data_IF_675765602062
#
_entry.id   IF_675765602062
#
_cell.length_a   1.000
_cell.length_b   1.000
_cell.length_c   1.000
_cell.angle_alpha   90.00
_cell.angle_beta   90.00
_cell.angle_gamma   90.00
#
_symmetry.space_group_name_H-M   'P 1'
#
loop_
_entity.id
_entity.type
_entity.pdbx_description
1 polymer ?
#
# COMPACT_ATOMS: atom_id res chain seq x y z
N UNK A 1 -38.12 27.09 54.53
CA UNK A 1 -36.81 26.95 53.25
C UNK A 1 -36.88 25.90 52.33
N UNK A 2 -36.50 26.48 51.04
CA UNK A 2 -37.06 25.50 49.82
C UNK A 2 -36.01 24.25 49.72
N UNK A 3 -36.14 23.40 50.38
CA UNK A 3 -35.19 22.32 49.69
C UNK A 3 -35.70 21.78 48.62
N UNK A 4 -36.70 22.15 48.03
CA UNK A 4 -36.64 21.54 46.59
C UNK A 4 -35.88 22.71 46.00
N UNK A 5 -35.86 23.72 46.22
CA UNK A 5 -35.10 24.77 44.91
C UNK A 5 -33.68 24.41 45.25
N UNK A 6 -33.42 24.02 46.31
CA UNK A 6 -32.03 23.50 46.73
C UNK A 6 -31.61 22.17 45.89
N UNK A 7 -32.56 21.02 45.82
CA UNK A 7 -32.52 19.69 45.28
C UNK A 7 -32.54 20.12 43.65
N UNK A 8 -33.56 21.30 42.94
CA UNK A 8 -33.43 21.28 41.34
C UNK A 8 -32.37 21.82 41.08
N UNK A 9 -31.85 22.55 41.97
CA UNK A 9 -30.10 23.13 41.39
C UNK A 9 -28.91 22.26 41.33
N UNK A 10 -29.14 21.85 42.43
CA UNK A 10 -28.26 20.35 42.18
C UNK A 10 -28.60 19.42 41.16
N UNK A 11 -30.31 18.91 40.75
CA UNK A 11 -29.76 18.70 39.68
C UNK A 11 -29.20 18.73 38.15
N UNK A 12 -29.71 20.41 38.04
CA UNK A 12 -28.80 21.11 36.81
C UNK A 12 -27.15 21.24 37.02
N UNK A 13 -26.84 21.56 38.37
CA UNK A 13 -25.65 21.50 38.10
C UNK A 13 -24.82 20.27 37.70
N UNK A 14 -25.92 19.13 38.46
CA UNK A 14 -24.74 17.65 38.30
C UNK A 14 -25.72 17.08 36.61
N UNK A 15 -26.16 17.62 36.02
CA UNK A 15 -26.35 17.65 34.77
C UNK A 15 -25.66 17.97 33.68
N UNK A 16 -25.16 19.52 34.01
CA UNK A 16 -23.96 20.58 33.62
C UNK A 16 -22.77 19.89 33.42
N UNK A 17 -22.34 18.65 34.64
CA UNK A 17 -21.29 18.48 34.83
C UNK A 17 -21.12 17.25 34.07
N UNK A 18 -22.37 16.20 34.31
CA UNK A 18 -21.99 15.20 33.53
C UNK A 18 -22.23 15.40 31.71
N UNK A 19 -22.92 16.43 31.38
CA UNK A 19 -22.51 17.30 29.69
C UNK A 19 -20.87 17.18 29.57
N UNK A 20 -20.33 18.08 30.36
CA UNK A 20 -19.00 18.76 30.66
C UNK A 20 -18.31 17.66 30.40
N UNK A 21 -18.12 16.13 31.03
CA UNK A 21 -17.55 15.24 31.24
C UNK A 21 -17.35 14.41 29.88
N UNK A 22 -18.57 14.40 29.35
CA UNK A 22 -19.13 13.78 28.37
C UNK A 22 -18.08 14.77 27.03
N UNK A 23 -18.85 15.80 26.60
CA UNK A 23 -17.39 16.66 26.47
C UNK A 23 -16.46 16.75 26.07
N UNK A 24 -15.67 16.58 27.26
CA UNK A 24 -14.22 16.16 27.48
C UNK A 24 -13.91 15.10 27.14
N UNK A 25 -14.35 13.80 27.44
CA UNK A 25 -14.08 12.71 26.90
C UNK A 25 -14.52 12.80 25.31
N UNK A 26 -15.52 13.37 24.51
CA UNK A 26 -15.38 13.29 23.00
C UNK A 26 -14.11 13.30 22.53
N UNK A 27 -14.11 15.07 23.16
CA UNK A 27 -12.82 15.64 22.99
C UNK A 27 -11.23 14.97 22.55
N UNK A 28 -11.32 14.02 23.93
CA UNK A 28 -10.16 12.86 24.37
C UNK A 28 -10.24 12.13 23.45
N UNK A 29 -11.23 11.33 23.28
CA UNK A 29 -11.12 10.46 22.15
C UNK A 29 -10.69 10.57 20.99
N UNK A 30 -11.17 12.27 20.67
CA UNK A 30 -10.88 12.43 19.51
C UNK A 30 -9.04 13.10 18.72
N UNK A 31 -8.80 13.58 20.10
CA UNK A 31 -7.44 13.91 20.02
C UNK A 31 -6.51 12.44 20.31
N UNK A 32 -6.96 11.25 20.78
CA UNK A 32 -6.46 9.92 20.81
C UNK A 32 -6.20 9.39 18.88
N UNK A 33 -7.58 9.77 18.24
CA UNK A 33 -7.85 9.19 17.55
C UNK A 33 -6.65 9.95 16.48
N UNK A 34 -6.27 11.12 16.39
CA UNK A 34 -5.95 11.89 15.81
C UNK A 34 -4.07 11.52 16.24
N UNK A 35 -3.88 11.32 17.47
CA UNK A 35 -2.24 10.62 17.47
C UNK A 35 -2.10 9.62 17.25
N UNK A 36 -2.88 8.55 17.42
CA UNK A 36 -3.26 7.22 16.69
C UNK A 36 -2.81 7.06 15.31
N UNK A 37 -3.25 8.27 14.55
CA UNK A 37 -3.31 7.89 13.18
C UNK A 37 -1.74 8.46 12.59
N UNK A 38 -1.40 9.33 13.47
CA UNK A 38 -0.16 10.35 12.97
C UNK A 38 0.91 8.86 13.67
N UNK A 39 1.25 8.34 14.68
CA UNK A 39 1.76 7.47 15.11
C UNK A 39 1.98 6.38 13.98
N UNK A 40 1.27 6.07 13.28
CA UNK A 40 0.54 4.56 12.21
C UNK A 40 1.48 5.29 11.29
N UNK A 41 1.42 6.69 10.28
CA UNK A 41 2.09 7.12 9.49
C UNK A 41 3.66 7.10 9.97
N UNK A 42 3.86 7.18 10.95
CA UNK A 42 5.65 7.82 11.16
C UNK A 42 6.04 6.47 11.48
N UNK A 43 5.18 5.18 11.82
CA UNK A 43 5.90 3.52 11.69
C UNK A 43 5.76 3.39 10.68
N UNK A 44 5.31 3.33 9.45
CA UNK A 44 5.60 2.90 8.19
C UNK A 44 6.31 3.41 7.73
N UNK A 45 6.72 5.24 7.76
CA UNK A 45 8.01 5.98 7.51
C UNK A 45 9.02 5.40 8.01
N UNK A 46 8.97 4.84 8.83
CA UNK A 46 9.90 4.04 9.77
C UNK A 46 10.20 2.79 9.19
N UNK A 47 9.48 1.84 9.01
CA UNK A 47 9.60 0.88 8.24
C UNK A 47 10.44 0.68 6.88
N UNK A 48 9.87 1.66 6.19
CA UNK A 48 9.91 1.63 4.96
C UNK A 48 11.63 2.53 4.91
N UNK A 49 12.37 3.10 5.57
CA UNK A 49 13.53 4.00 5.86
C UNK A 49 14.04 2.80 6.33
N UNK A 50 14.12 1.94 7.11
CA UNK A 50 15.11 0.83 7.93
C UNK A 50 14.59 -0.92 6.60
N UNK A 51 13.60 -0.99 5.63
CA UNK A 51 13.62 -1.35 4.49
C UNK A 51 14.89 -0.91 3.65
N UNK A 52 15.00 0.29 3.23
CA UNK A 52 16.00 1.12 2.59
C UNK A 52 17.52 0.66 2.84
N UNK A 53 17.57 1.05 4.28
CA UNK A 53 19.16 1.06 5.03
C UNK A 53 19.38 -0.01 4.92
N UNK A 54 18.52 -1.67 4.89
CA UNK A 54 19.49 -2.26 5.12
C UNK A 54 19.34 -3.09 3.50
N UNK A 55 18.79 -2.12 2.57
CA UNK A 55 19.84 -2.40 1.22
C UNK A 55 21.03 -2.00 1.28
N UNK A 56 21.30 -0.77 1.90
CA UNK A 56 22.67 0.31 1.94
C UNK A 56 23.72 -0.65 2.85
N UNK A 57 23.18 -0.57 3.59
CA UNK A 57 24.11 -1.19 4.48
C UNK A 57 24.35 -2.81 4.50
N UNK A 58 23.66 -3.88 4.29
CA UNK A 58 24.15 -4.75 3.78
C UNK A 58 24.62 -5.14 2.25
N UNK A 59 25.94 -5.32 2.32
CA UNK A 59 26.75 -5.71 1.13
C UNK A 59 25.91 -6.74 0.07
N UNK A 60 25.77 -7.85 0.85
CA UNK A 60 24.99 -8.74 -0.13
C UNK A 60 24.07 -8.06 -0.69
N UNK A 61 22.83 -7.87 0.22
CA UNK A 61 21.88 -7.59 -0.41
C UNK A 61 21.79 -6.32 -1.16
N UNK A 62 22.64 -4.94 -1.25
CA UNK A 62 22.95 -4.00 -2.50
C UNK A 62 23.48 -4.85 -3.43
N UNK A 63 24.72 -5.94 -3.79
CA UNK A 63 24.56 -6.88 -4.58
C UNK A 63 23.66 -7.32 -5.18
N UNK A 64 22.85 -7.93 -4.70
CA UNK A 64 21.59 -8.63 -5.41
C UNK A 64 20.76 -7.55 -5.72
N UNK A 65 20.33 -6.60 -5.50
CA UNK A 65 19.86 -5.42 -5.98
C UNK A 65 20.27 -4.80 -7.21
N UNK A 66 21.47 -4.67 -7.38
CA UNK A 66 22.18 -4.16 -7.65
C UNK A 66 22.03 -5.12 -9.59
N UNK A 67 21.99 -6.44 -9.20
CA UNK A 67 21.92 -7.76 -10.37
C UNK A 67 20.60 -7.77 -10.69
N UNK A 68 19.84 -7.83 -10.08
CA UNK A 68 17.76 -7.61 -9.83
C UNK A 68 17.47 -6.36 -10.67
N UNK A 69 17.86 -5.47 -10.28
CA UNK A 69 17.79 -4.23 -11.48
C UNK A 69 18.38 -4.04 -12.48
N UNK A 70 19.62 -4.70 -12.77
CA UNK A 70 20.54 -4.94 -14.18
C UNK A 70 19.38 -5.80 -15.56
N UNK A 71 18.48 -6.71 -14.82
CA UNK A 71 17.63 -7.45 -15.07
C UNK A 71 16.44 -7.57 -15.39
N UNK A 72 16.00 -6.19 -14.69
CA UNK A 72 14.61 -5.66 -14.73
C UNK A 72 13.79 -5.72 -15.93
N UNK A 73 13.53 -6.34 -16.55
CA UNK A 73 12.38 -6.35 -17.87
C UNK A 73 10.92 -6.71 -18.19
N UNK A 74 10.27 -6.16 -18.88
CA UNK A 74 9.02 -6.88 -19.28
C UNK A 74 9.20 -8.37 -19.64
N UNK A 75 10.21 -8.51 -20.04
CA UNK A 75 10.73 -10.21 -21.02
C UNK A 75 10.89 -11.37 -20.13
N UNK A 76 10.79 -10.67 -18.74
CA UNK A 76 10.95 -12.07 -17.50
C UNK A 76 9.32 -12.81 -17.57
N UNK A 77 9.52 -13.61 -17.82
CA UNK A 77 8.42 -14.19 -17.17
C UNK A 77 7.96 -15.42 -16.92
N UNK A 78 8.88 -16.02 -15.50
CA UNK A 78 9.51 -17.01 -14.45
C UNK A 78 10.26 -16.33 -13.53
N UNK A 79 9.85 -16.94 -12.08
CA UNK A 79 10.85 -16.43 -10.98
C UNK A 79 12.82 -17.63 -11.58
N UNK A 80 12.24 -18.27 -12.29
CA UNK A 80 13.55 -18.96 -12.61
C UNK A 80 14.22 -18.41 -13.50
N UNK A 81 13.70 -17.57 -14.77
CA UNK A 81 14.01 -16.50 -16.08
C UNK A 81 14.88 -15.85 -14.70
N UNK A 82 14.10 -15.28 -13.98
CA UNK A 82 14.64 -14.02 -12.84
C UNK A 82 16.22 -14.42 -12.48
N UNK A 83 16.02 -15.89 -11.76
CA UNK A 83 16.94 -15.83 -10.75
C UNK A 83 18.00 -15.99 -11.78
N UNK A 84 18.02 -16.98 -13.14
CA UNK A 84 18.90 -16.89 -14.21
C UNK A 84 20.10 -15.75 -14.94
N UNK A 85 18.86 -15.07 -15.10
CA UNK A 85 19.26 -13.83 -15.40
C UNK A 85 19.83 -12.82 -14.74
N UNK A 86 19.42 -13.04 -13.18
CA UNK A 86 20.18 -12.24 -12.06
C UNK A 86 21.49 -12.78 -11.81
N UNK A 87 21.92 -14.02 -12.05
CA UNK A 87 22.59 -15.15 -11.78
C UNK A 87 22.51 -15.17 -10.21
N UNK A 88 21.63 -15.30 -9.90
CA UNK A 88 21.21 -15.67 -8.53
C UNK A 88 21.46 -16.84 -7.78
N UNK A 89 22.28 -17.18 -6.93
CA UNK A 89 22.76 -18.33 -6.33
C UNK A 89 21.55 -18.94 -5.29
N UNK A 90 21.45 -20.13 -4.79
CA UNK A 90 20.67 -20.63 -3.97
C UNK A 90 20.26 -19.55 -2.86
N UNK A 91 21.66 -19.37 -2.33
CA UNK A 91 21.48 -18.61 -1.04
C UNK A 91 20.87 -16.91 -1.47
N UNK A 92 21.25 -16.69 -2.96
CA UNK A 92 21.02 -15.20 -2.77
C UNK A 92 19.36 -15.38 -2.89
N UNK A 93 19.00 -16.05 -3.88
CA UNK A 93 17.60 -16.83 -3.79
C UNK A 93 16.34 -16.43 -2.60
N UNK A 94 16.96 -17.10 -1.40
CA UNK A 94 16.30 -16.88 0.00
C UNK A 94 16.35 -15.52 0.70
N UNK A 95 17.68 -14.54 0.24
CA UNK A 95 17.71 -13.32 0.61
C UNK A 95 16.87 -12.72 -0.03
N UNK A 96 16.68 -12.83 -1.19
CA UNK A 96 15.85 -12.29 -2.29
C UNK A 96 14.32 -12.45 -1.84
N UNK A 97 13.76 -13.44 -1.39
CA UNK A 97 12.13 -13.97 -1.24
C UNK A 97 12.35 -13.27 0.03
N UNK A 98 13.07 -13.32 1.03
CA UNK A 98 12.88 -12.86 2.39
C UNK A 98 12.52 -10.85 2.27
N UNK A 99 13.35 -10.51 1.80
CA UNK A 99 13.38 -9.40 1.44
C UNK A 99 12.59 -8.73 0.78
N UNK A 100 12.06 -9.63 -0.33
CA UNK A 100 10.29 -9.03 -1.25
C UNK A 100 9.27 -9.25 -0.15
N UNK A 101 9.44 -9.91 0.41
CA UNK A 101 8.33 -10.65 1.45
C UNK A 101 8.10 -9.28 2.38
N UNK A 102 9.40 -8.77 3.09
CA UNK A 102 9.11 -7.70 4.00
C UNK A 102 8.66 -6.63 3.10
N UNK A 103 9.41 -6.42 2.02
CA UNK A 103 8.94 -5.14 1.40
C UNK A 103 7.23 -5.79 1.00
N UNK A 104 6.68 -6.61 0.46
CA UNK A 104 5.36 -6.86 0.27
C UNK A 104 4.13 -6.79 2.11
N UNK A 105 5.19 -7.45 2.87
CA UNK A 105 4.25 -7.00 4.03
C UNK A 105 3.98 -5.35 4.60
N UNK A 106 4.98 -4.85 3.92
CA UNK A 106 4.75 -3.13 4.15
C UNK A 106 4.10 -2.08 3.37
N UNK A 107 4.23 -3.06 1.60
CA UNK A 107 2.89 -2.40 0.60
C UNK A 107 1.33 -3.03 1.05
N UNK A 108 1.46 -3.86 1.84
CA UNK A 108 -0.41 -4.90 1.91
C UNK A 108 -0.88 -3.63 3.32
N UNK A 109 0.10 -3.18 4.42
CA UNK A 109 -0.16 -1.95 5.68
C UNK A 109 -0.19 -0.54 4.47
N UNK A 110 0.20 -0.47 3.72
CA UNK A 110 0.30 0.87 3.10
C UNK A 110 -1.23 0.33 2.49
N UNK A 111 -1.58 -0.33 1.84
CA UNK A 111 -2.59 -0.22 0.60
C UNK A 111 -3.75 -0.19 1.75
N UNK A 112 -3.33 -0.95 2.90
CA UNK A 112 -5.01 -0.48 3.91
C UNK A 112 -5.15 1.11 4.43
N UNK A 113 -4.54 1.96 4.23
CA UNK A 113 -4.49 3.03 4.17
C UNK A 113 -5.10 4.23 3.36
N UNK A 114 -5.55 3.05 2.10
CA UNK A 114 -5.61 3.57 0.82
C UNK A 114 -7.07 4.25 0.75
N UNK A 115 -8.04 3.64 1.73
CA UNK A 115 -9.22 4.93 1.43
C UNK A 115 -9.30 5.88 2.74
N UNK A 116 -7.97 6.02 2.94
CA UNK A 116 -7.81 7.32 4.07
C UNK A 116 -7.02 8.58 3.05
N UNK A 117 -6.93 8.51 2.03
CA UNK A 117 -5.70 9.38 0.85
C UNK A 117 -6.97 10.29 0.30
N UNK A 118 -6.86 11.05 -0.18
CA UNK A 118 -7.46 12.05 -1.21
C UNK A 118 -7.42 11.54 -2.64
N UNK A 119 -8.45 11.75 -3.20
CA UNK A 119 -8.52 11.06 -4.36
C UNK A 119 -7.56 11.37 -5.70
N UNK A 120 -6.65 12.61 -5.48
CA UNK A 120 -5.55 12.57 -6.12
C UNK A 120 -4.11 12.09 -5.55
N UNK A 121 -4.05 11.96 -4.11
CA UNK A 121 -3.11 10.68 -3.66
C UNK A 121 -3.52 9.49 -3.86
N UNK A 122 -4.58 9.05 -4.20
CA UNK A 122 -5.12 7.94 -4.46
C UNK A 122 -4.13 7.27 -5.57
N UNK A 123 -4.84 8.28 -6.84
CA UNK A 123 -4.30 7.86 -8.30
C UNK A 123 -3.17 7.72 -8.30
N UNK A 124 -2.17 8.95 -7.65
CA UNK A 124 -0.28 8.40 -7.68
C UNK A 124 -0.11 7.15 -7.12
N UNK A 125 -0.67 6.83 -6.47
CA UNK A 125 -0.19 5.46 -5.50
C UNK A 125 -0.73 4.02 -6.64
N UNK A 126 -2.37 4.26 -6.72
CA UNK A 126 -2.66 3.03 -7.99
C UNK A 126 -1.82 3.80 -9.14
N UNK A 127 -1.29 4.05 -9.68
CA UNK A 127 -0.32 4.46 -11.13
C UNK A 127 1.15 3.83 -10.61
N UNK A 128 1.45 4.19 -9.05
CA UNK A 128 2.54 3.42 -8.67
C UNK A 128 2.47 1.89 -8.68
N UNK A 129 1.64 1.53 -7.69
CA UNK A 129 1.25 -0.18 -7.55
C UNK A 129 1.01 -0.77 -9.37
N UNK A 130 0.23 -0.21 -9.85
CA UNK A 130 0.02 -0.87 -10.89
C UNK A 130 1.18 -0.82 -12.04
N UNK A 131 2.20 0.16 -12.03
CA UNK A 131 3.40 -0.02 -12.56
C UNK A 131 4.32 -0.97 -12.02
N UNK A 132 4.93 -1.37 -10.35
CA UNK A 132 5.36 -2.14 -10.41
C UNK A 132 5.09 -3.36 -10.67
N UNK A 133 3.36 -3.57 -10.53
CA UNK A 133 2.82 -4.81 -10.53
C UNK A 133 2.15 -5.58 -11.89
N UNK A 134 2.24 -4.75 -12.73
CA UNK A 134 1.37 -5.24 -13.93
C UNK A 134 2.33 -5.59 -14.97
N UNK A 135 4.04 -5.90 -14.67
CA UNK A 135 4.82 -6.49 -15.92
C UNK A 135 5.80 -6.55 -15.19
N UNK A 136 6.58 -7.61 -16.04
CA UNK A 136 8.04 -8.12 -15.82
C UNK A 136 8.04 -8.80 -14.08
N UNK A 137 9.24 -9.14 -13.64
CA UNK A 137 9.69 -9.40 -12.08
C UNK A 137 8.32 -9.33 -10.99
N UNK A 138 7.90 -7.88 -10.87
CA UNK A 138 7.12 -7.21 -9.82
C UNK A 138 5.54 -7.81 -9.89
N UNK A 139 5.20 -8.56 -11.50
CA UNK A 139 4.14 -9.22 -11.19
C UNK A 139 4.36 -10.64 -11.11
N UNK A 140 5.75 -11.30 -11.29
CA UNK A 140 5.78 -12.75 -10.75
C UNK A 140 5.92 -12.76 -9.38
N UNK A 141 6.47 -11.44 -8.55
CA UNK A 141 6.57 -11.71 -7.57
C UNK A 141 4.71 -11.37 -6.71
N UNK A 142 4.35 -10.58 -7.18
CA UNK A 142 2.92 -10.53 -7.03
C UNK A 142 1.78 -11.26 -7.27
N UNK A 143 2.37 -12.71 -8.01
CA UNK A 143 1.65 -14.23 -8.29
C UNK A 143 1.82 -14.63 -7.26
N UNK A 144 3.18 -14.75 -6.85
CA UNK A 144 3.77 -15.89 -5.94
C UNK A 144 3.10 -15.42 -4.82
N UNK A 145 2.86 -14.21 -4.40
CA UNK A 145 2.31 -13.48 -2.76
C UNK A 145 1.01 -14.03 -2.78
N UNK A 146 0.19 -14.78 -4.29
CA UNK A 146 -1.22 -14.88 -4.50
C UNK A 146 -2.45 -15.76 -3.38
N UNK A 147 -1.62 -16.71 -3.16
CA UNK A 147 -1.52 -17.80 -1.94
C UNK A 147 -1.91 -16.95 -0.31
N UNK A 148 -1.87 -16.64 -0.45
CA UNK A 148 -2.06 -15.60 1.09
C UNK A 148 -3.48 -14.59 0.60
N UNK A 149 -4.42 -14.92 1.12
CA UNK A 149 -6.23 -14.49 0.59
C UNK A 149 -5.51 -13.16 1.68
N UNK A 150 -5.55 -11.99 0.90
CA UNK A 150 -5.51 -10.58 1.71
C UNK A 150 -6.42 -9.67 1.12
N UNK A 151 -7.25 -8.44 1.49
CA UNK A 151 -7.93 -7.44 1.01
C UNK A 151 -6.85 -6.56 0.22
N UNK A 152 -5.28 -6.56 0.13
CA UNK A 152 -4.72 -5.42 -0.39
C UNK A 152 -4.39 -6.98 -1.57
N UNK A 153 -4.13 -7.89 -2.24
CA UNK A 153 -4.03 -8.50 -3.13
C UNK A 153 -5.52 -8.08 -4.50
N UNK A 154 -6.83 -8.48 -3.77
CA UNK A 154 -7.70 -8.16 -4.43
C UNK A 154 -7.88 -7.04 -5.09
N UNK A 155 -7.61 -6.02 -4.54
CA UNK A 155 -6.79 -4.54 -4.50
C UNK A 155 -6.34 -4.03 -5.58
N UNK A 156 -4.35 -5.05 -5.72
CA UNK A 156 -3.87 -4.92 -6.71
C UNK A 156 -4.49 -5.38 -7.64
N UNK A 157 -4.52 -6.75 -7.81
CA UNK A 157 -6.05 -7.57 -8.97
C UNK A 157 -6.66 -6.70 -9.71
N UNK A 158 -7.40 -6.14 -8.85
CA UNK A 158 -8.60 -5.18 -9.72
C UNK A 158 -8.22 -4.23 -10.38
N UNK A 159 -6.90 -3.34 -9.49
CA UNK A 159 -6.17 -2.48 -10.34
C UNK A 159 -5.59 -2.45 -11.24
N UNK A 160 -5.35 -3.70 -11.46
CA UNK A 160 -4.01 -4.02 -12.57
C UNK A 160 -4.99 -4.58 -13.69
N UNK A 161 -6.41 -5.49 -13.61
CA UNK A 161 -7.46 -5.81 -14.34
C UNK A 161 -8.53 -4.57 -15.20
N UNK A 162 -8.34 -3.32 -14.50
CA UNK A 162 -8.86 -1.85 -14.55
C UNK A 162 -8.20 -1.49 -15.71
N UNK A 163 -6.65 -1.48 -15.36
CA UNK A 163 -5.62 -0.63 -16.33
C UNK A 163 -5.64 -1.64 -17.49
N UNK A 164 -5.86 -2.71 -17.49
CA UNK A 164 -5.95 -3.73 -18.86
C UNK A 164 -7.23 -3.19 -19.86
N UNK A 165 -7.95 -3.17 -19.00
CA UNK A 165 -9.32 -3.26 -19.94
C UNK A 165 -9.15 -1.84 -20.59
N UNK A 166 -8.28 -0.64 -19.50
CA UNK A 166 -8.59 0.84 -19.82
C UNK A 166 -7.21 0.90 -21.13
N UNK A 167 -6.71 0.23 -21.50
CA UNK A 167 -5.24 -0.25 -22.38
C UNK A 167 -6.00 -0.92 -23.60
N UNK A 168 -6.93 -1.81 -23.24
CA UNK A 168 -7.31 -2.21 -24.11
C UNK A 168 -8.57 -1.72 -25.12
N UNK A 169 -9.31 -0.78 -24.55
CA UNK A 169 -10.71 0.03 -24.86
C UNK A 169 -9.61 1.37 -26.03
N UNK A 170 -8.82 1.88 -25.36
CA UNK A 170 -7.51 2.85 -26.08
C UNK A 170 -6.94 2.07 -27.42
N UNK A 171 -6.51 0.81 -26.97
CA UNK A 171 -6.20 -0.06 -28.61
C UNK A 171 -7.48 -0.41 -29.51
N UNK A 172 -8.58 -0.48 -29.31
CA UNK A 172 -9.55 -0.44 -29.62
C UNK A 172 -9.99 1.16 -30.53
N UNK A 173 -9.68 2.07 -29.48
CA UNK A 173 -10.28 3.10 -30.24
C UNK A 173 -9.58 3.84 -31.49
N UNK A 174 -7.91 3.10 -31.50
CA UNK A 174 -7.27 3.32 -32.45
C UNK A 174 -7.18 2.60 -33.63
N UNK A 175 -8.44 1.55 -33.56
CA UNK A 175 -8.52 0.83 -34.80
C UNK A 175 -9.70 1.43 -35.48
N UNK A 176 -9.65 2.47 -36.24
CA UNK A 176 -10.30 3.34 -37.52
C UNK A 176 -10.35 2.23 -38.44
N UNK A 177 -11.31 1.57 -39.08
CA UNK A 177 -10.82 0.60 -40.35
C UNK A 177 -11.13 1.34 -41.51
N UNK A 178 -10.17 2.34 -41.90
CA UNK A 178 -9.56 3.31 -42.95
C UNK A 178 -8.37 3.49 -43.02
N UNK A 179 -7.76 2.80 -43.13
CA UNK A 179 -6.40 2.63 -43.98
C UNK A 179 -5.94 1.50 -44.93
N UNK A 180 -7.34 1.03 -45.69
CA UNK A 180 -7.33 0.07 -46.53
C UNK A 180 -7.42 1.03 -47.76
N UNK A 181 -5.90 2.07 -47.99
CA UNK A 181 -5.85 3.28 -49.47
C UNK A 181 -5.00 2.24 -50.46
N UNK A 182 -5.43 1.87 -51.29
CA UNK A 182 -4.78 1.25 -52.48
C UNK A 182 -3.84 2.24 -53.27
N UNK A 183 -2.52 1.89 -52.90
CA UNK A 183 -1.19 2.29 -53.85
C UNK A 183 -0.17 1.15 -53.29
#
# INVERSE_FOLDING_TARGET
>A
MNWDAVGAVAEVVGSISVISTLFYLALQVRHARDQIRTSVRENRNATLRALQLAVVQTPELSRLMGKALSCWTPAIESEAQFYEAAEFTAEDQIIWVSYMRAYWSYAREAIGSIPDLTPAQRQEVDREIAAIYSIGPGKLYFESMSLIDSPALQYVRELIDSNRNSLGELRSSYHHPDMQGPF
#
